data_IF_271384605893
#
_entry.id   IF_271384605893
#
_cell.length_a   1.000
_cell.length_b   1.000
_cell.length_c   1.000
_cell.angle_alpha   90.00
_cell.angle_beta   90.00
_cell.angle_gamma   90.00
#
_symmetry.space_group_name_H-M   'P 1'
#
loop_
_entity.id
_entity.type
_entity.pdbx_description
1 polymer ?
#
# COMPACT_ATOMS: atom_id res chain seq x y z
N UNK A 1 12.96 59.35 -38.85
CA UNK A 1 11.21 59.20 -39.31
C UNK A 1 11.08 58.22 -40.22
N UNK A 2 10.67 56.98 -40.36
CA UNK A 2 9.99 56.50 -39.70
C UNK A 2 10.07 54.37 -39.83
N UNK A 3 10.66 54.60 -38.81
CA UNK A 3 10.58 52.73 -39.29
C UNK A 3 9.39 51.77 -39.44
N UNK A 4 9.00 51.34 -40.61
CA UNK A 4 7.86 50.92 -40.74
C UNK A 4 7.28 49.54 -39.55
N UNK A 5 6.07 49.32 -39.48
CA UNK A 5 5.48 48.21 -38.77
C UNK A 5 5.82 47.39 -38.74
N UNK A 6 6.59 46.00 -38.33
CA UNK A 6 6.15 44.50 -38.14
C UNK A 6 4.80 44.13 -38.05
N UNK A 7 4.09 43.35 -38.60
CA UNK A 7 2.74 42.70 -38.64
C UNK A 7 2.62 41.73 -39.43
N UNK A 8 2.01 40.42 -38.78
CA UNK A 8 1.75 39.49 -39.40
C UNK A 8 2.23 38.46 -39.37
N UNK A 9 1.78 36.85 -38.45
CA UNK A 9 1.43 35.59 -39.52
C UNK A 9 2.72 34.68 -39.04
N UNK A 10 2.90 34.12 -37.71
CA UNK A 10 3.51 32.46 -37.71
C UNK A 10 2.08 31.85 -38.21
N UNK A 11 2.35 30.71 -39.18
CA UNK A 11 1.18 30.15 -39.42
C UNK A 11 1.59 28.63 -38.45
N UNK A 12 0.77 28.20 -38.21
CA UNK A 12 0.56 26.88 -37.90
C UNK A 12 0.84 25.72 -38.87
N UNK A 13 1.59 25.03 -38.89
CA UNK A 13 2.27 24.11 -39.94
C UNK A 13 1.89 22.71 -38.81
N UNK A 14 1.19 21.78 -38.64
CA UNK A 14 0.88 20.34 -38.35
C UNK A 14 1.61 19.58 -39.42
N UNK A 15 2.44 18.70 -39.10
CA UNK A 15 2.82 17.36 -39.77
C UNK A 15 3.42 16.58 -39.63
N UNK A 16 4.00 15.66 -38.77
CA UNK A 16 5.22 15.03 -38.65
C UNK A 16 4.65 13.68 -37.96
N UNK A 17 3.91 13.05 -38.24
CA UNK A 17 3.35 11.56 -37.51
C UNK A 17 4.54 10.99 -38.51
N UNK A 18 5.75 10.50 -37.79
CA UNK A 18 6.67 9.17 -38.51
C UNK A 18 6.50 8.27 -37.58
N UNK A 19 5.31 7.32 -37.58
CA UNK A 19 5.38 6.16 -36.65
C UNK A 19 6.78 5.28 -37.33
N UNK A 20 7.57 5.07 -36.31
CA UNK A 20 8.35 4.06 -35.98
C UNK A 20 8.10 2.88 -34.90
N UNK A 21 7.52 2.02 -36.02
CA UNK A 21 7.26 0.70 -35.08
C UNK A 21 8.39 0.01 -34.63
N UNK A 22 9.32 -0.06 -33.65
CA UNK A 22 10.06 -0.56 -33.08
C UNK A 22 9.45 -2.60 -32.69
N UNK A 23 10.22 -3.11 -33.50
CA UNK A 23 9.68 -4.86 -33.09
C UNK A 23 10.84 -5.04 -32.17
N UNK A 24 10.48 -4.85 -30.72
CA UNK A 24 11.01 -5.69 -29.63
C UNK A 24 10.97 -7.18 -29.75
N UNK A 25 11.95 -7.51 -30.09
CA UNK A 25 12.67 -9.16 -30.04
C UNK A 25 12.55 -9.46 -28.41
N UNK A 26 11.71 -10.05 -28.29
CA UNK A 26 11.61 -10.90 -26.82
C UNK A 26 12.51 -12.34 -26.55
N UNK A 27 13.93 -12.17 -26.46
CA UNK A 27 14.68 -13.23 -26.07
C UNK A 27 14.01 -13.69 -24.68
N UNK A 28 14.02 -14.56 -24.18
CA UNK A 28 13.49 -15.35 -23.16
C UNK A 28 14.63 -14.84 -21.89
N UNK A 29 13.90 -15.29 -20.33
CA UNK A 29 14.62 -15.19 -19.31
C UNK A 29 15.42 -13.97 -18.63
N UNK A 30 14.39 -13.35 -18.10
CA UNK A 30 14.90 -12.39 -16.62
C UNK A 30 13.72 -12.11 -15.91
N UNK A 31 13.53 -12.98 -14.75
CA UNK A 31 12.81 -12.83 -13.37
C UNK A 31 12.55 -11.18 -13.59
N UNK A 32 10.80 -11.77 -13.69
CA UNK A 32 9.89 -10.77 -12.98
C UNK A 32 9.76 -10.60 -11.56
N UNK A 33 10.44 -10.52 -10.49
CA UNK A 33 10.39 -10.14 -9.27
C UNK A 33 9.21 -8.37 -9.31
N UNK A 34 8.45 -8.75 -9.70
CA UNK A 34 7.37 -7.86 -9.65
C UNK A 34 5.78 -8.13 -9.09
N UNK A 35 5.85 -8.42 -7.23
CA UNK A 35 5.47 -8.80 -7.02
C UNK A 35 4.86 -8.16 -6.23
N UNK A 36 3.90 -6.74 -7.34
CA UNK A 36 2.91 -5.99 -7.13
C UNK A 36 2.02 -6.36 -5.11
N UNK A 37 2.39 -5.57 -4.71
CA UNK A 37 1.96 -5.51 -2.90
C UNK A 37 0.76 -5.97 -3.33
N UNK A 38 -0.03 -7.12 -2.90
CA UNK A 38 -1.06 -7.67 -2.70
C UNK A 38 -1.84 -7.02 -1.66
N UNK A 39 -2.27 -6.12 -2.53
CA UNK A 39 -3.48 -5.16 -1.17
C UNK A 39 -4.31 -6.31 -0.92
N UNK A 40 -3.95 -6.72 0.04
CA UNK A 40 -4.58 -7.97 0.89
C UNK A 40 -5.88 -7.13 1.54
N UNK A 41 -6.94 -7.47 1.68
CA UNK A 41 -7.75 -6.05 1.79
C UNK A 41 -7.49 -5.95 3.28
N UNK A 42 -7.61 -4.47 3.52
CA UNK A 42 -7.49 -3.58 4.94
C UNK A 42 -7.89 -4.32 5.72
N UNK A 43 -8.77 -4.80 5.83
CA UNK A 43 -9.40 -5.68 6.87
C UNK A 43 -9.98 -7.47 6.99
N UNK A 44 -9.44 -8.37 6.11
CA UNK A 44 -9.46 -9.48 5.94
C UNK A 44 -8.86 -10.40 6.81
N UNK A 45 -9.28 -11.04 7.54
CA UNK A 45 -8.91 -11.41 9.05
C UNK A 45 -9.62 -12.95 9.29
N UNK A 46 -9.84 -13.50 8.26
CA UNK A 46 -10.60 -14.95 8.92
C UNK A 46 -9.93 -16.22 8.56
N UNK A 47 -8.40 -15.56 8.98
CA UNK A 47 -7.85 -17.05 8.79
C UNK A 47 -7.44 -17.45 10.48
N UNK A 48 -7.87 -18.54 10.90
CA UNK A 48 -7.04 -19.21 12.08
C UNK A 48 -5.88 -19.75 11.84
N UNK A 49 -4.83 -19.24 12.07
CA UNK A 49 -3.62 -19.53 12.48
C UNK A 49 -2.93 -19.43 13.70
N UNK A 50 -2.16 -20.40 14.66
CA UNK A 50 -1.63 -19.77 15.35
C UNK A 50 -0.86 -19.33 15.93
N UNK A 51 -0.42 -18.35 15.01
CA UNK A 51 0.62 -17.14 14.84
C UNK A 51 0.25 -16.32 14.99
N UNK A 52 -1.39 -16.22 14.10
CA UNK A 52 -1.75 -14.82 14.47
C UNK A 52 -1.75 -13.93 16.09
N UNK A 53 -2.10 -14.86 17.25
CA UNK A 53 -1.92 -14.62 18.47
C UNK A 53 -0.60 -13.83 19.16
N UNK A 54 0.78 -14.27 18.15
CA UNK A 54 1.69 -13.04 18.53
C UNK A 54 1.50 -11.97 18.67
N UNK A 55 2.35 -11.35 19.61
CA UNK A 55 2.94 -10.34 19.43
C UNK A 55 3.79 -9.94 18.49
N UNK A 56 3.10 -8.95 17.68
CA UNK A 56 3.66 -8.45 16.23
C UNK A 56 5.39 -7.97 16.29
N UNK A 57 5.47 -7.39 17.70
CA UNK A 57 6.95 -7.02 17.55
C UNK A 57 8.14 -8.28 17.53
N UNK A 58 7.62 -9.56 18.88
CA UNK A 58 8.16 -10.79 18.88
C UNK A 58 8.02 -11.72 17.77
N UNK A 59 7.55 -11.99 16.79
CA UNK A 59 7.12 -12.58 15.63
C UNK A 59 8.34 -11.78 14.74
N UNK A 60 8.42 -10.30 14.18
CA UNK A 60 9.11 -9.68 13.72
C UNK A 60 10.81 -10.30 14.32
N UNK A 61 10.88 -10.30 15.32
CA UNK A 61 12.27 -10.23 16.08
C UNK A 61 12.57 -11.75 15.78
N UNK A 62 11.63 -12.78 15.88
CA UNK A 62 11.42 -14.16 15.72
C UNK A 62 12.34 -14.98 13.78
N UNK A 63 11.86 -13.53 13.29
CA UNK A 63 12.13 -13.63 11.67
C UNK A 63 12.89 -12.84 11.17
N UNK A 64 14.14 -12.21 12.01
CA UNK A 64 15.64 -11.62 11.91
C UNK A 64 15.95 -13.08 12.62
N UNK A 65 15.97 -13.82 13.42
CA UNK A 65 16.76 -15.39 13.83
C UNK A 65 16.41 -16.10 12.52
N UNK A 66 15.63 -16.28 11.99
CA UNK A 66 15.49 -16.45 10.68
C UNK A 66 16.31 -15.85 9.87
N UNK A 67 16.06 -15.39 9.24
CA UNK A 67 16.81 -14.71 8.43
C UNK A 67 18.68 -14.89 9.18
N UNK A 68 18.91 -14.95 9.86
CA UNK A 68 20.17 -15.08 10.49
C UNK A 68 20.35 -16.78 9.75
N UNK A 69 19.93 -17.56 10.67
CA UNK A 69 19.67 -18.85 9.75
C UNK A 69 20.04 -19.10 8.87
N UNK A 70 18.75 -18.73 7.76
CA UNK A 70 19.07 -19.18 6.32
C UNK A 70 20.39 -18.05 5.57
N UNK A 71 20.81 -17.32 6.47
CA UNK A 71 22.30 -16.68 6.10
C UNK A 71 23.60 -17.66 5.82
N UNK A 72 23.21 -18.11 7.54
CA UNK A 72 24.90 -19.29 8.27
C UNK A 72 24.32 -20.37 6.99
N UNK A 73 23.40 -20.52 6.53
CA UNK A 73 22.96 -22.18 5.87
C UNK A 73 23.53 -21.82 4.43
N UNK A 74 23.92 -20.50 3.86
CA UNK A 74 24.07 -20.20 2.85
C UNK A 74 22.57 -20.13 1.54
N UNK A 75 21.54 -20.02 2.27
CA UNK A 75 20.08 -19.98 1.65
C UNK A 75 19.93 -18.28 1.46
N UNK A 76 20.67 -17.55 1.51
CA UNK A 76 20.66 -16.53 0.96
C UNK A 76 21.64 -15.73 1.42
N UNK A 77 22.13 -14.57 0.60
CA UNK A 77 23.32 -13.76 0.32
C UNK A 77 22.91 -12.81 1.43
N UNK A 78 24.39 -12.37 1.71
CA UNK A 78 24.48 -11.37 2.79
C UNK A 78 23.20 -10.17 2.11
N UNK A 79 23.78 -9.75 1.06
CA UNK A 79 22.98 -8.25 0.54
C UNK A 79 21.24 -8.89 0.94
N UNK A 80 20.89 -10.00 0.76
CA UNK A 80 19.45 -9.97 0.83
C UNK A 80 18.53 -10.28 2.47
N UNK A 81 19.69 -10.88 3.22
CA UNK A 81 19.85 -10.93 4.68
C UNK A 81 20.00 -9.44 5.25
N UNK A 82 20.82 -8.28 4.55
CA UNK A 82 20.75 -6.95 5.48
C UNK A 82 19.03 -6.64 4.81
N UNK A 83 19.27 -6.49 3.33
CA UNK A 83 17.56 -5.66 3.14
C UNK A 83 16.80 -6.09 3.69
N UNK A 84 16.68 -7.68 4.24
CA UNK A 84 15.42 -7.87 4.70
C UNK A 84 15.40 -7.71 6.71
N UNK A 85 16.61 -7.73 6.73
CA UNK A 85 16.52 -7.20 8.19
C UNK A 85 16.02 -5.88 8.61
N UNK A 86 16.37 -4.97 7.27
CA UNK A 86 16.32 -3.62 7.40
C UNK A 86 14.68 -3.35 6.94
N UNK A 87 13.63 -3.94 6.20
CA UNK A 87 12.72 -3.80 6.05
C UNK A 87 11.62 -4.33 7.76
N UNK A 88 12.50 -5.27 8.22
CA UNK A 88 11.82 -5.99 9.53
C UNK A 88 11.71 -4.74 10.60
N UNK A 89 13.37 -3.96 10.83
CA UNK A 89 13.19 -2.83 11.65
C UNK A 89 12.76 -1.72 11.53
N UNK A 90 12.19 -1.47 10.35
CA UNK A 90 11.86 -0.34 9.71
C UNK A 90 10.39 -0.53 10.18
N UNK A 91 9.80 -2.07 10.19
CA UNK A 91 8.54 -2.49 10.60
C UNK A 91 8.19 -2.46 11.99
N UNK A 92 9.12 -2.92 12.52
CA UNK A 92 9.44 -2.84 14.24
C UNK A 92 8.98 -0.87 14.26
N UNK A 93 9.95 -0.64 13.86
CA UNK A 93 10.17 0.96 14.09
C UNK A 93 8.59 2.06 13.99
N UNK A 94 7.90 1.68 12.58
CA UNK A 94 6.21 1.66 12.91
C UNK A 94 5.25 1.42 13.63
N UNK A 95 5.51 0.36 14.12
CA UNK A 95 4.63 -0.10 15.40
C UNK A 95 5.19 0.66 16.27
N UNK A 96 5.94 0.74 16.77
CA UNK A 96 6.48 1.71 17.93
C UNK A 96 6.21 3.07 18.15
N UNK A 97 6.40 3.16 17.21
CA UNK A 97 6.02 4.95 16.73
C UNK A 97 4.38 4.92 16.69
N UNK A 98 3.64 3.99 16.46
CA UNK A 98 2.22 4.20 16.34
C UNK A 98 1.86 3.53 17.94
N UNK A 99 2.09 2.82 18.48
CA UNK A 99 2.02 2.31 20.17
C UNK A 99 2.66 3.64 20.71
N UNK A 100 3.32 3.98 20.91
CA UNK A 100 3.85 5.83 21.37
C UNK A 100 2.76 7.00 21.36
N UNK A 101 1.44 6.79 20.46
CA UNK A 101 1.05 7.84 20.32
C UNK A 101 -0.32 8.00 21.68
N UNK A 102 -0.67 8.82 21.15
CA UNK A 102 -2.12 8.86 22.44
C UNK A 102 -3.64 8.44 21.94
N UNK A 103 -4.44 7.66 22.22
CA UNK A 103 -5.56 7.19 21.70
C UNK A 103 -6.14 7.90 20.78
N UNK A 104 -6.55 9.54 20.70
CA UNK A 104 -7.05 10.20 19.83
C UNK A 104 -6.10 10.14 18.46
N UNK A 105 -4.93 10.18 18.95
CA UNK A 105 -3.93 10.51 17.53
C UNK A 105 -4.38 8.94 16.89
N UNK A 106 -4.15 7.86 17.47
CA UNK A 106 -3.82 6.45 16.94
C UNK A 106 -5.59 6.75 16.14
N UNK A 107 -6.63 7.16 16.53
CA UNK A 107 -7.97 7.17 15.64
C UNK A 107 -7.77 7.47 14.78
N UNK A 108 -7.15 9.03 14.56
CA UNK A 108 -7.05 9.62 13.01
C UNK A 108 -6.17 9.00 12.58
N UNK A 109 -5.04 8.23 12.83
CA UNK A 109 -4.00 7.66 11.78
C UNK A 109 -4.96 6.46 11.26
N UNK A 110 -5.64 5.63 11.92
CA UNK A 110 -6.29 4.68 11.60
C UNK A 110 -7.20 4.97 10.47
N UNK A 111 -8.00 6.32 10.85
CA UNK A 111 -9.06 6.69 10.26
C UNK A 111 -8.58 7.39 8.55
N UNK A 112 -7.26 7.96 8.92
CA UNK A 112 -6.81 8.28 7.40
C UNK A 112 -6.30 7.16 6.47
N UNK A 113 -5.61 6.33 6.80
CA UNK A 113 -5.55 5.45 6.19
C UNK A 113 -6.82 4.54 5.60
N UNK A 114 -7.52 4.46 6.43
CA UNK A 114 -9.36 3.49 5.97
C UNK A 114 -9.98 4.45 4.75
N UNK A 115 -9.79 5.81 4.87
CA UNK A 115 -10.29 6.70 4.25
C UNK A 115 -9.57 6.55 2.91
N UNK A 116 -8.32 6.78 3.09
CA UNK A 116 -7.66 6.71 1.32
C UNK A 116 -7.85 5.12 0.59
N UNK A 117 -8.09 4.20 1.45
CA UNK A 117 -8.20 2.97 0.86
C UNK A 117 -9.61 2.58 0.39
N UNK A 118 -11.04 3.32 0.99
CA UNK A 118 -11.70 3.72 0.19
C UNK A 118 -11.81 4.38 -0.97
N UNK A 119 -11.12 5.27 -0.50
CA UNK A 119 -10.94 6.94 -1.85
C UNK A 119 -10.21 5.42 -2.88
N UNK A 120 -9.49 5.01 -2.88
CA UNK A 120 -8.65 4.37 -4.00
C UNK A 120 -9.66 3.00 -4.56
N UNK A 121 -10.41 2.71 -3.24
CA UNK A 121 -11.67 1.99 -4.11
C UNK A 121 -12.50 1.93 -4.87
N UNK A 122 -13.10 3.18 -4.66
CA UNK A 122 -13.91 4.46 -5.36
C UNK A 122 -13.41 4.88 -7.01
N UNK A 123 -11.94 5.36 -6.51
CA UNK A 123 -11.34 5.70 -7.92
C UNK A 123 -11.34 4.88 -8.89
N UNK A 124 -11.21 3.07 -8.33
CA UNK A 124 -10.73 2.08 -9.39
C UNK A 124 -12.40 1.60 -10.15
N UNK A 125 -13.17 2.45 -9.35
CA UNK A 125 -14.82 1.75 -9.63
C UNK A 125 -15.33 0.09 -9.02
N UNK A 126 -14.45 0.17 -7.77
CA UNK A 126 -14.83 -0.96 -7.02
C UNK A 126 -15.63 -1.30 -5.76
N UNK A 127 -16.05 0.35 -5.45
CA UNK A 127 -17.65 1.20 -5.22
C UNK A 127 -17.67 1.79 -5.48
N UNK A 128 -19.21 2.31 -5.11
CA UNK A 128 -19.69 3.43 -5.51
C UNK A 128 -19.22 4.69 -4.35
N UNK A 129 -19.37 6.02 -4.70
CA UNK A 129 -19.11 6.98 -3.37
C UNK A 129 -20.08 6.65 -2.26
N UNK A 130 -21.58 6.87 -2.68
CA UNK A 130 -22.07 6.40 -1.26
C UNK A 130 -21.86 5.18 -0.60
N UNK A 131 -21.55 4.15 -0.98
CA UNK A 131 -21.47 2.61 -0.63
C UNK A 131 -19.44 3.32 -0.15
N UNK A 132 -18.97 3.85 -0.66
CA UNK A 132 -17.65 4.37 0.21
C UNK A 132 -17.94 5.22 1.12
N UNK A 133 -18.42 6.24 1.31
CA UNK A 133 -19.21 6.96 2.23
C UNK A 133 -19.66 6.85 3.25
N UNK A 134 -20.94 5.69 3.13
CA UNK A 134 -21.50 4.58 4.40
C UNK A 134 -20.50 3.88 5.06
N UNK A 135 -19.17 3.60 4.58
CA UNK A 135 -18.22 2.58 4.69
C UNK A 135 -17.09 3.27 5.82
N UNK A 136 -17.07 4.74 5.63
CA UNK A 136 -16.17 5.08 6.17
C UNK A 136 -17.19 5.81 7.61
N UNK A 137 -18.57 6.03 7.22
CA UNK A 137 -19.07 6.50 8.69
C UNK A 137 -18.92 5.39 9.82
N UNK A 138 -19.63 4.20 9.03
CA UNK A 138 -19.66 2.66 9.72
C UNK A 138 -18.18 2.88 10.54
N UNK A 139 -17.31 2.83 9.93
CA UNK A 139 -15.66 2.44 10.81
C UNK A 139 -15.57 3.60 11.68
N UNK A 140 -15.90 5.10 11.54
CA UNK A 140 -15.92 6.28 12.64
C UNK A 140 -16.73 5.23 13.50
N UNK A 141 -17.75 5.25 13.57
CA UNK A 141 -18.76 4.35 14.68
C UNK A 141 -18.17 3.38 15.44
N UNK A 142 -17.27 2.37 15.36
CA UNK A 142 -16.72 1.62 15.11
C UNK A 142 -15.30 2.12 16.02
N UNK A 143 -14.70 2.94 15.42
CA UNK A 143 -13.40 3.87 16.01
C UNK A 143 -14.19 4.78 17.30
N UNK A 144 -15.18 5.19 17.28
CA UNK A 144 -15.37 5.81 18.62
C UNK A 144 -14.89 4.87 19.55
N UNK A 145 -15.41 3.88 19.93
CA UNK A 145 -15.62 2.78 20.76
C UNK A 145 -14.52 1.72 20.93
N UNK A 146 -13.23 2.34 20.36
CA UNK A 146 -12.49 1.50 20.22
C UNK A 146 -11.33 2.00 21.48
N UNK A 147 -10.68 1.07 22.76
CA UNK A 147 -10.36 1.52 23.79
C UNK A 147 -8.61 1.75 23.25
N UNK A 148 -7.98 1.46 21.99
CA UNK A 148 -7.16 1.66 21.41
C UNK A 148 -5.74 0.23 21.41
N UNK A 149 -7.00 -1.28 21.95
CA UNK A 149 -5.90 -2.26 21.88
C UNK A 149 -6.08 -3.34 20.98
N UNK A 150 -4.94 -3.67 20.01
CA UNK A 150 -5.68 -4.28 19.16
C UNK A 150 -5.88 -3.37 18.41
N UNK A 151 -5.51 -4.35 17.03
CA UNK A 151 -6.54 -3.21 15.83
C UNK A 151 -7.85 -3.59 15.50
N UNK A 152 -8.86 -2.26 15.44
CA UNK A 152 -10.35 -2.48 15.16
C UNK A 152 -10.84 -3.74 14.64
N UNK A 153 -11.72 -4.70 14.84
CA UNK A 153 -12.33 -6.17 14.46
C UNK A 153 -13.74 -5.17 13.92
N UNK A 154 -13.36 -5.40 12.25
CA UNK A 154 -14.85 -4.41 11.97
C UNK A 154 -15.69 -5.91 11.28
N UNK A 155 -16.72 -5.59 12.21
CA UNK A 155 -17.76 -7.20 11.81
C UNK A 155 -18.51 -6.46 10.28
N UNK A 156 -17.84 -7.56 9.57
CA UNK A 156 -18.58 -7.46 8.24
C UNK A 156 -19.88 -7.95 8.28
N UNK A 157 -20.79 -6.82 7.67
CA UNK A 157 -21.69 -7.46 7.18
C UNK A 157 -21.80 -8.20 6.31
N UNK A 158 -21.27 -9.29 6.10
CA UNK A 158 -22.00 -10.04 4.64
C UNK A 158 -23.24 -10.31 4.40
N UNK A 159 -23.88 -8.72 3.90
CA UNK A 159 -24.98 -9.09 2.99
C UNK A 159 -23.83 -9.20 1.78
N UNK A 160 -23.52 -9.76 1.81
CA UNK A 160 -23.12 -10.34 -0.01
C UNK A 160 -24.54 -10.47 -0.94
N UNK A 161 -25.14 -9.27 -1.40
CA UNK A 161 -26.26 -10.07 -2.18
C UNK A 161 -25.73 -10.24 -3.71
N UNK A 162 -25.69 -12.27 -3.43
CA UNK A 162 -25.32 -12.82 -5.07
C UNK A 162 -26.41 -12.78 -5.90
#
# INVERSE_FOLDING_TARGET
>A
MKKLQILIAIAFIFSIISSSTFAVQTINNGEQVGATEQDAGFFNRNHKHDKCDKDPIKRLEERKKEIEKELKEGNITKEKAEELTKKIDERIAKIKEFDSLTLPQKKERINQKFKTHIEQNVKKGIMTKEEGDKAIQEFNKQLENWDGNNFPKFKEKSERHR
#
